data_IF_307744604802
#
_entry.id   IF_307744604802
#
_cell.length_a   1.000
_cell.length_b   1.000
_cell.length_c   1.000
_cell.angle_alpha   90.00
_cell.angle_beta   90.00
_cell.angle_gamma   90.00
#
_symmetry.space_group_name_H-M   'P 1'
#
loop_
_entity.id
_entity.type
_entity.pdbx_description
1 polymer ?
#
# COMPACT_ATOMS: atom_id res chain seq x y z
N UNK A 1 -32.13 45.10 -12.70
CA UNK A 1 -30.88 44.43 -12.36
C UNK A 1 -30.85 43.75 -10.99
N UNK A 2 -32.18 42.76 -10.70
CA UNK A 2 -31.70 42.07 -9.87
C UNK A 2 -31.28 40.08 -10.21
N UNK A 3 -31.53 40.08 -11.43
CA UNK A 3 -30.84 38.61 -12.06
C UNK A 3 -29.76 38.45 -12.45
N UNK A 4 -29.24 39.24 -12.61
CA UNK A 4 -27.51 39.54 -12.92
C UNK A 4 -26.47 39.02 -11.42
N UNK A 5 -27.40 39.55 -10.54
CA UNK A 5 -26.45 39.08 -8.93
C UNK A 5 -26.78 37.64 -8.55
N UNK A 6 -27.39 36.93 -9.38
CA UNK A 6 -27.75 34.96 -9.02
C UNK A 6 -27.02 34.88 -9.18
N UNK A 7 -26.40 35.16 -10.41
CA UNK A 7 -25.25 34.21 -11.71
C UNK A 7 -23.98 33.71 -11.08
N UNK A 8 -23.20 34.71 -10.80
CA UNK A 8 -22.35 35.52 -9.93
C UNK A 8 -22.16 34.37 -8.50
N UNK A 9 -22.97 34.25 -7.67
CA UNK A 9 -23.15 33.92 -6.76
C UNK A 9 -22.80 31.68 -6.56
N UNK A 10 -23.35 31.72 -8.00
CA UNK A 10 -23.70 30.40 -8.65
C UNK A 10 -22.15 29.56 -9.10
N UNK A 11 -21.34 30.58 -9.46
CA UNK A 11 -19.62 30.09 -10.58
C UNK A 11 -18.71 30.14 -8.93
N UNK A 12 -19.40 30.52 -8.03
CA UNK A 12 -17.80 30.44 -6.91
C UNK A 12 -18.20 29.13 -6.35
N UNK A 13 -19.01 28.67 -6.31
CA UNK A 13 -19.11 27.24 -5.07
C UNK A 13 -18.51 26.20 -6.07
N UNK A 14 -18.33 26.09 -7.60
CA UNK A 14 -17.66 25.40 -8.25
C UNK A 14 -16.07 25.03 -8.39
N UNK A 15 -15.79 26.65 -7.68
CA UNK A 15 -14.05 26.37 -7.71
C UNK A 15 -13.74 26.09 -6.71
N UNK A 16 -14.27 25.86 -5.54
CA UNK A 16 -14.02 24.95 -4.22
C UNK A 16 -14.07 23.39 -4.09
N UNK A 17 -14.59 22.84 -4.92
CA UNK A 17 -14.70 21.49 -4.91
C UNK A 17 -13.87 20.74 -5.62
N UNK A 18 -12.50 20.59 -5.83
CA UNK A 18 -11.36 19.46 -6.59
C UNK A 18 -9.91 19.97 -5.48
N UNK A 19 -9.60 19.46 -4.56
CA UNK A 19 -9.22 19.48 -3.83
C UNK A 19 -9.21 18.44 -3.92
N UNK A 20 -8.56 17.62 -4.90
CA UNK A 20 -8.28 15.87 -4.85
C UNK A 20 -7.47 15.46 -4.07
N UNK A 21 -7.65 15.07 -2.67
CA UNK A 21 -6.71 13.95 -1.48
C UNK A 21 -6.01 13.23 -2.32
N UNK A 22 -4.89 13.40 -2.77
CA UNK A 22 -3.45 12.66 -2.96
C UNK A 22 -3.99 10.90 -2.43
N UNK A 23 -4.69 10.09 -2.22
CA UNK A 23 -4.23 9.12 -1.68
C UNK A 23 -3.75 7.96 -1.97
N UNK A 24 -2.44 8.44 -1.71
CA UNK A 24 -1.01 7.50 -1.76
C UNK A 24 -1.52 6.42 -0.88
N UNK A 25 -2.34 5.84 -1.25
CA UNK A 25 -2.96 4.10 -0.44
C UNK A 25 -2.21 3.28 -0.47
N UNK A 26 -0.77 2.81 0.03
CA UNK A 26 -0.58 1.97 -0.35
C UNK A 26 -1.05 0.81 0.53
N UNK A 27 -2.13 1.03 1.29
CA UNK A 27 -2.64 0.00 2.14
C UNK A 27 -3.73 -0.35 1.20
N UNK A 28 -4.64 0.24 0.60
CA UNK A 28 -5.48 -0.15 -0.49
C UNK A 28 -4.72 -0.14 -1.57
N UNK A 29 -3.93 -0.20 -2.36
CA UNK A 29 -3.01 -0.54 -3.40
C UNK A 29 -2.53 -2.24 -3.11
N UNK A 30 -2.21 -2.56 -1.74
CA UNK A 30 -2.12 -3.60 -0.86
C UNK A 30 -2.95 -4.85 -0.75
N UNK A 31 -4.24 -3.98 -0.38
CA UNK A 31 -5.62 -4.92 -0.34
C UNK A 31 -6.49 -5.21 -1.58
N UNK A 32 -6.28 -4.34 -2.61
CA UNK A 32 -6.48 -4.63 -4.05
C UNK A 32 -5.88 -5.33 -4.93
N UNK A 33 -4.41 -5.68 -4.54
CA UNK A 33 -3.84 -7.31 -5.26
C UNK A 33 -3.76 -8.18 -4.13
N UNK A 34 -4.52 -7.82 -3.01
CA UNK A 34 -4.60 -8.89 -1.92
C UNK A 34 -3.29 -9.97 -1.37
N UNK A 35 -2.06 -9.47 -1.96
CA UNK A 35 -0.68 -9.91 -1.41
C UNK A 35 -0.05 -8.80 -1.05
N UNK A 36 1.00 -9.08 -0.51
CA UNK A 36 2.02 -8.06 0.35
C UNK A 36 3.38 -8.22 -0.19
N UNK A 37 3.67 -7.46 -0.97
CA UNK A 37 4.89 -7.44 -1.79
C UNK A 37 5.91 -7.03 -0.93
N UNK A 38 6.79 -7.95 -0.33
CA UNK A 38 7.76 -7.40 1.29
C UNK A 38 9.74 -7.35 0.25
N UNK A 39 9.88 -6.65 0.56
CA UNK A 39 11.27 -5.81 0.36
C UNK A 39 12.13 -6.35 1.58
N UNK A 40 12.80 -7.99 1.10
CA UNK A 40 13.60 -8.65 2.21
C UNK A 40 15.09 -8.41 1.99
N UNK A 41 15.86 -8.58 2.85
CA UNK A 41 17.15 -8.27 3.18
C UNK A 41 18.42 -9.97 2.50
N UNK A 42 18.82 -10.24 1.72
CA UNK A 42 19.65 -11.24 1.37
C UNK A 42 20.96 -11.08 2.01
N UNK A 43 22.03 -12.34 2.44
CA UNK A 43 22.86 -12.06 2.69
C UNK A 43 23.56 -11.53 4.24
N UNK A 44 22.47 -11.22 4.71
CA UNK A 44 22.76 -11.37 6.67
C UNK A 44 21.99 -12.76 7.15
N UNK A 45 22.31 -13.94 7.54
CA UNK A 45 22.24 -14.69 8.07
C UNK A 45 20.78 -14.79 9.52
N UNK A 46 20.01 -15.26 9.15
CA UNK A 46 18.52 -14.94 10.02
C UNK A 46 17.36 -13.72 9.63
N UNK A 47 17.91 -13.07 8.84
CA UNK A 47 17.06 -12.01 8.35
C UNK A 47 16.41 -12.62 7.17
N UNK A 48 16.64 -12.67 6.27
CA UNK A 48 15.41 -13.94 4.77
C UNK A 48 16.24 -14.40 4.08
N UNK A 49 16.30 -15.68 4.18
CA UNK A 49 16.37 -17.22 3.47
C UNK A 49 15.81 -17.71 3.15
N UNK A 50 15.36 -18.14 1.64
CA UNK A 50 14.53 -19.26 1.26
C UNK A 50 15.51 -20.55 1.79
N UNK A 51 14.77 -21.60 2.26
CA UNK A 51 15.12 -23.27 2.32
C UNK A 51 15.12 -23.89 1.38
N UNK A 52 15.17 -25.43 1.32
CA UNK A 52 15.67 -25.96 0.45
C UNK A 52 14.29 -26.31 -0.69
N UNK A 53 12.89 -26.09 -0.63
CA UNK A 53 11.97 -25.62 -1.33
C UNK A 53 11.31 -24.19 -1.53
N UNK A 54 12.41 -23.32 -1.52
CA UNK A 54 11.89 -21.90 -1.80
C UNK A 54 11.02 -21.41 -0.48
N UNK A 55 11.00 -22.24 0.16
CA UNK A 55 9.92 -20.80 1.23
C UNK A 55 10.83 -20.24 2.17
N UNK A 56 10.40 -19.28 2.09
CA UNK A 56 11.10 -17.90 2.96
C UNK A 56 11.14 -17.74 4.11
N UNK A 57 12.18 -17.49 4.87
CA UNK A 57 12.23 -17.73 6.51
C UNK A 57 13.13 -16.62 7.00
N UNK A 58 13.49 -16.00 8.02
CA UNK A 58 13.64 -14.68 8.80
C UNK A 58 13.53 -14.09 9.45
N UNK A 59 13.77 -12.93 10.09
CA UNK A 59 13.32 -11.64 10.47
C UNK A 59 12.30 -10.66 9.73
N UNK A 60 12.68 -10.42 8.55
CA UNK A 60 12.63 -9.63 7.60
C UNK A 60 11.52 -10.55 7.26
N UNK A 61 11.06 -11.71 7.27
CA UNK A 61 9.96 -12.76 6.42
C UNK A 61 8.65 -12.68 7.55
N UNK A 62 9.28 -12.77 8.86
CA UNK A 62 8.51 -12.84 9.60
C UNK A 62 7.18 -11.37 10.29
N UNK A 63 8.36 -10.26 10.02
CA UNK A 63 8.12 -9.08 10.29
C UNK A 63 7.09 -8.95 8.69
N UNK A 64 7.26 -9.15 7.46
CA UNK A 64 6.40 -8.96 6.73
C UNK A 64 5.10 -10.21 6.65
N UNK A 65 4.95 -11.42 7.19
CA UNK A 65 4.03 -12.24 7.79
C UNK A 65 2.85 -11.56 8.32
N UNK A 66 4.03 -10.59 9.63
CA UNK A 66 3.05 -10.15 10.65
C UNK A 66 2.03 -8.89 10.22
N UNK A 67 2.41 -8.37 9.21
CA UNK A 67 2.17 -7.09 8.62
C UNK A 67 0.74 -7.47 7.39
N UNK A 68 1.05 -8.78 7.00
CA UNK A 68 0.02 -9.28 5.88
C UNK A 68 -1.11 -9.80 6.44
N UNK A 69 -0.87 -10.61 7.68
CA UNK A 69 -2.00 -11.06 8.83
C UNK A 69 -2.36 -9.81 9.11
N UNK A 70 -1.86 -8.23 10.13
CA UNK A 70 -3.06 -7.30 10.06
C UNK A 70 -3.21 -6.86 8.94
N UNK A 71 -2.87 -6.55 7.70
CA UNK A 71 -3.69 -5.90 6.43
C UNK A 71 -4.30 -6.67 5.46
N UNK A 72 -4.23 -7.80 5.27
CA UNK A 72 -4.74 -8.68 4.43
C UNK A 72 -6.03 -9.82 5.25
N UNK A 73 -5.70 -10.04 6.89
CA UNK A 73 -6.17 -11.19 7.64
C UNK A 73 -5.55 -12.45 7.83
N UNK A 74 -4.52 -12.56 6.61
CA UNK A 74 -3.39 -13.86 6.41
C UNK A 74 -2.36 -13.92 6.21
N UNK A 75 -1.28 -14.17 6.96
CA UNK A 75 0.11 -13.84 7.30
C UNK A 75 0.99 -14.74 5.70
N UNK A 76 -0.08 -15.41 5.67
CA UNK A 76 0.70 -16.39 4.15
C UNK A 76 0.49 -15.68 2.86
N UNK A 77 -0.46 -14.38 2.57
CA UNK A 77 -0.31 -13.29 1.86
C UNK A 77 0.84 -12.66 1.45
N UNK A 78 2.07 -13.40 1.47
CA UNK A 78 3.53 -12.24 1.43
C UNK A 78 4.04 -12.86 0.04
N UNK A 79 4.62 -12.23 -0.57
CA UNK A 79 5.06 -12.20 -2.03
C UNK A 79 7.19 -11.93 -1.39
N UNK A 80 8.12 -12.21 -1.40
CA UNK A 80 9.17 -12.26 -0.82
C UNK A 80 9.93 -11.48 -2.08
N UNK A 81 10.59 -9.90 -2.02
CA UNK A 81 11.05 -9.36 -3.45
C UNK A 81 12.49 -8.98 -2.73
N UNK A 82 13.35 -9.51 -3.61
CA UNK A 82 14.95 -9.18 -2.86
C UNK A 82 14.94 -8.02 -3.29
N UNK A 83 16.23 -6.86 -2.25
CA UNK A 83 16.12 -6.16 -1.88
C UNK A 83 17.44 -5.55 -3.38
N UNK A 84 18.26 -6.93 -3.80
CA UNK A 84 19.18 -6.46 -4.96
C UNK A 84 18.75 -8.05 -5.81
N UNK A 85 18.92 -7.79 -6.82
CA UNK A 85 18.47 -8.74 -7.93
C UNK A 85 20.15 -9.63 -8.08
#
# INVERSE_FOLDING_TARGET
MKQKTTAILSAAVLALGVTGTAQAGTLEDVQSRGVLRCVVSTGVAGFAQPDANGVWGGFDVDFCRATAAAVLGDGGKIEAVTSTG
#
